data_IF_691191434611
#
_entry.id   IF_691191434611
#
_cell.length_a   1.000
_cell.length_b   1.000
_cell.length_c   1.000
_cell.angle_alpha   90.00
_cell.angle_beta   90.00
_cell.angle_gamma   90.00
#
_symmetry.space_group_name_H-M   'P 1'
#
loop_
_entity.id
_entity.type
_entity.pdbx_description
1 polymer ?
#
# COMPACT_ATOMS: atom_id res chain seq x y z
N UNK A 1 -26.55 37.33 -33.82
CA UNK A 1 -25.61 36.32 -33.93
C UNK A 1 -25.01 35.49 -33.00
N UNK A 2 -25.20 34.77 -32.61
CA UNK A 2 -24.75 34.26 -31.37
C UNK A 2 -23.08 33.38 -32.04
N UNK A 3 -22.55 33.63 -31.74
CA UNK A 3 -20.96 32.83 -31.97
C UNK A 3 -20.98 31.35 -31.18
N UNK A 4 -20.93 30.39 -32.22
CA UNK A 4 -20.86 28.88 -31.39
C UNK A 4 -19.64 28.72 -30.67
N UNK A 5 -19.57 28.11 -29.60
CA UNK A 5 -18.30 27.97 -28.66
C UNK A 5 -17.41 27.35 -29.13
N UNK A 6 -15.90 27.65 -29.73
CA UNK A 6 -15.24 26.83 -30.58
C UNK A 6 -13.95 25.96 -29.21
N UNK A 7 -14.47 25.13 -28.73
CA UNK A 7 -13.70 24.60 -28.03
C UNK A 7 -12.18 24.08 -28.48
N UNK A 8 -11.78 24.14 -29.52
CA UNK A 8 -10.48 24.20 -29.86
C UNK A 8 -8.99 24.81 -28.95
N UNK A 9 -10.04 26.13 -28.74
CA UNK A 9 -9.26 26.94 -27.86
C UNK A 9 -8.86 26.54 -26.53
N UNK A 10 -9.90 25.95 -26.06
CA UNK A 10 -9.62 25.26 -24.72
C UNK A 10 -8.60 24.28 -24.17
N UNK A 11 -8.45 23.39 -25.01
CA UNK A 11 -7.25 22.15 -24.98
C UNK A 11 -6.44 22.63 -25.97
N UNK A 12 -5.61 21.42 -25.75
CA UNK A 12 -4.60 20.77 -26.96
C UNK A 12 -4.59 19.99 -28.32
N UNK A 13 -5.89 19.10 -27.92
CA UNK A 13 -6.15 18.43 -29.39
C UNK A 13 -7.00 19.24 -29.95
N UNK A 14 -6.35 19.06 -31.44
CA UNK A 14 -7.24 19.78 -32.79
C UNK A 14 -8.61 18.96 -32.95
N UNK A 15 -8.65 17.62 -32.88
CA UNK A 15 -9.29 16.45 -33.15
C UNK A 15 -10.06 15.93 -32.29
N UNK A 16 -11.57 16.04 -31.68
CA UNK A 16 -12.32 15.45 -30.65
C UNK A 16 -13.02 14.22 -30.88
N UNK A 17 -12.86 13.37 -29.92
CA UNK A 17 -14.07 12.60 -29.65
C UNK A 17 -15.71 13.02 -29.00
N UNK A 18 -16.42 12.64 -29.25
CA UNK A 18 -18.09 12.79 -28.87
C UNK A 18 -17.88 12.15 -27.73
N UNK A 19 -17.42 12.93 -26.59
CA UNK A 19 -17.16 12.34 -25.05
C UNK A 19 -18.75 12.21 -24.55
N UNK A 20 -19.37 13.75 -24.82
CA UNK A 20 -20.36 14.05 -24.39
C UNK A 20 -21.96 13.12 -23.93
N UNK A 21 -21.46 12.40 -25.22
CA UNK A 21 -22.52 11.22 -25.55
C UNK A 21 -22.62 10.49 -24.30
N UNK A 22 -21.18 10.10 -23.59
CA UNK A 22 -21.44 9.21 -22.80
C UNK A 22 -22.28 9.75 -21.37
N UNK A 23 -21.95 11.29 -21.36
CA UNK A 23 -22.18 12.05 -20.19
C UNK A 23 -24.00 12.05 -19.96
N UNK A 24 -24.17 12.44 -21.42
CA UNK A 24 -25.99 12.34 -22.02
C UNK A 24 -26.84 11.48 -21.75
N UNK A 25 -26.12 9.91 -22.15
CA UNK A 25 -26.51 8.42 -21.33
C UNK A 25 -26.79 8.15 -20.37
N UNK A 26 -25.64 8.85 -19.58
CA UNK A 26 -25.65 8.36 -18.25
C UNK A 26 -26.44 9.35 -17.30
N UNK A 27 -26.78 10.50 -17.56
CA UNK A 27 -27.80 11.16 -17.05
C UNK A 27 -29.26 11.16 -17.13
N UNK A 28 -29.31 10.59 -18.18
CA UNK A 28 -30.82 10.33 -19.14
C UNK A 28 -31.19 8.70 -18.40
N UNK A 29 -30.44 8.25 -18.48
CA UNK A 29 -30.68 6.30 -17.91
C UNK A 29 -30.52 6.88 -16.55
N UNK A 30 -29.74 7.38 -15.58
CA UNK A 30 -29.65 6.96 -14.19
C UNK A 30 -30.44 8.07 -13.69
N UNK A 31 -30.44 9.46 -14.34
CA UNK A 31 -31.25 10.58 -13.41
C UNK A 31 -29.78 11.15 -12.55
N UNK A 32 -30.36 12.21 -11.97
CA UNK A 32 -29.90 12.92 -10.78
C UNK A 32 -29.67 12.05 -10.03
N UNK A 33 -31.21 11.49 -9.30
CA UNK A 33 -31.53 10.96 -7.72
C UNK A 33 -30.54 9.67 -8.03
N UNK A 34 -30.08 8.86 -8.98
CA UNK A 34 -29.69 7.52 -9.48
C UNK A 34 -28.62 8.13 -9.39
N UNK A 35 -28.10 8.52 -9.92
CA UNK A 35 -25.86 8.89 -9.18
C UNK A 35 -26.10 9.47 -7.92
N UNK A 36 -27.12 10.58 -7.29
CA UNK A 36 -27.10 11.14 -5.66
C UNK A 36 -27.06 9.55 -5.08
N UNK A 37 -27.87 9.08 -5.54
CA UNK A 37 -28.32 7.37 -4.60
C UNK A 37 -26.92 6.22 -4.76
N UNK A 38 -26.06 6.39 -6.13
CA UNK A 38 -25.42 5.61 -6.19
C UNK A 38 -24.03 5.87 -5.34
N UNK A 39 -23.63 7.08 -5.67
CA UNK A 39 -22.42 7.91 -4.51
C UNK A 39 -22.49 7.94 -2.94
N UNK A 40 -23.89 7.61 -2.33
CA UNK A 40 -23.92 7.99 -1.27
C UNK A 40 -23.98 6.19 -0.92
N UNK A 41 -24.25 5.60 -1.40
CA UNK A 41 -24.43 3.99 -1.41
C UNK A 41 -22.64 3.63 -0.75
N UNK A 42 -21.85 4.16 -2.22
CA UNK A 42 -20.10 4.13 -1.81
C UNK A 42 -19.35 4.45 -0.66
N UNK A 43 -20.50 6.12 -0.14
CA UNK A 43 -19.54 6.58 1.40
C UNK A 43 -20.14 5.85 2.12
N UNK A 44 -21.62 5.49 2.43
CA UNK A 44 -21.92 4.35 3.21
C UNK A 44 -21.04 3.32 3.29
N UNK A 45 -20.80 2.36 2.71
CA UNK A 45 -20.21 1.54 2.35
C UNK A 45 -18.33 1.48 2.94
N UNK A 46 -17.97 2.80 2.47
CA UNK A 46 -16.66 2.99 2.73
C UNK A 46 -16.64 3.32 4.21
N UNK A 47 -17.96 3.69 5.29
CA UNK A 47 -17.70 4.34 6.39
C UNK A 47 -18.17 2.69 7.60
N UNK A 48 -19.30 1.84 6.78
CA UNK A 48 -19.22 0.69 7.27
C UNK A 48 -17.82 -0.36 7.16
N UNK A 49 -16.76 -0.04 6.29
CA UNK A 49 -15.58 -0.46 5.92
C UNK A 49 -14.61 0.41 7.16
N UNK A 50 -15.10 1.40 7.82
CA UNK A 50 -14.33 2.02 8.41
C UNK A 50 -14.47 2.08 10.48
N UNK A 51 -15.89 1.92 9.98
CA UNK A 51 -16.27 1.14 11.58
C UNK A 51 -15.73 -0.30 11.75
N UNK A 52 -15.48 -1.25 10.68
CA UNK A 52 -14.71 -2.22 10.94
C UNK A 52 -13.46 -2.68 11.31
N UNK A 53 -12.66 -1.66 10.39
CA UNK A 53 -10.99 -1.60 11.13
C UNK A 53 -11.31 -0.60 12.34
N UNK A 54 -12.09 0.52 13.03
CA UNK A 54 -12.11 0.58 13.98
C UNK A 54 -12.44 -0.25 15.70
N UNK A 55 -13.49 -1.38 14.88
CA UNK A 55 -13.37 -2.29 15.93
C UNK A 55 -12.03 -3.41 16.36
N UNK A 56 -10.93 -2.90 15.56
CA UNK A 56 -9.87 -3.81 16.13
C UNK A 56 -8.74 -2.50 16.45
N UNK A 57 -8.49 -2.91 17.47
CA UNK A 57 -7.11 -1.69 17.99
C UNK A 57 -5.97 -1.93 17.69
N UNK A 58 -5.38 -2.94 16.48
CA UNK A 58 -4.45 -2.94 15.91
C UNK A 58 -4.12 -1.98 14.78
N UNK A 59 -5.50 -1.67 14.29
CA UNK A 59 -5.33 -0.74 13.28
C UNK A 59 -5.49 0.59 13.63
N UNK A 60 -4.89 1.80 12.95
CA UNK A 60 -5.24 2.95 12.95
C UNK A 60 -5.18 3.81 11.63
N UNK A 61 -6.59 4.61 11.56
CA UNK A 61 -6.89 5.33 10.27
C UNK A 61 -6.41 6.96 10.55
N UNK A 62 -5.85 7.02 9.33
CA UNK A 62 -5.52 8.26 9.27
C UNK A 62 -6.58 9.44 8.65
N UNK A 63 -6.92 10.18 9.32
CA UNK A 63 -8.14 11.05 8.58
C UNK A 63 -9.12 10.65 8.69
N UNK A 64 -9.78 12.00 7.91
CA UNK A 64 -11.77 11.56 8.20
C UNK A 64 -12.39 10.65 7.09
N UNK A 65 -12.80 9.83 6.83
CA UNK A 65 -13.27 9.04 5.88
C UNK A 65 -14.51 10.12 5.62
N UNK A 66 -14.28 11.01 4.23
CA UNK A 66 -15.33 11.68 3.53
C UNK A 66 -16.03 10.83 2.60
N UNK A 67 -15.45 10.25 1.53
CA UNK A 67 -15.40 9.82 0.54
C UNK A 67 -15.96 8.12 0.79
N UNK A 68 -15.89 7.63 -0.59
CA UNK A 68 -15.53 6.09 -0.69
C UNK A 68 -14.01 5.12 -0.54
N UNK A 69 -13.08 6.30 0.11
CA UNK A 69 -12.05 6.26 0.54
C UNK A 69 -11.38 5.85 1.89
N UNK A 70 -10.94 4.45 2.34
CA UNK A 70 -10.67 4.69 3.85
C UNK A 70 -8.98 4.81 3.70
N UNK A 71 -8.16 5.35 4.66
CA UNK A 71 -6.77 5.10 4.52
C UNK A 71 -6.74 4.62 6.21
N UNK A 72 -6.12 3.65 6.00
CA UNK A 72 -6.19 2.92 6.97
C UNK A 72 -4.14 2.42 7.41
N UNK A 73 -3.66 2.16 8.60
CA UNK A 73 -2.94 1.32 8.53
C UNK A 73 -2.50 0.21 10.03
N UNK A 74 -1.44 -0.73 10.09
CA UNK A 74 -1.39 -1.05 11.34
C UNK A 74 -0.33 -0.13 11.84
N UNK A 75 -0.55 -0.04 13.20
CA UNK A 75 0.00 0.43 14.47
C UNK A 75 1.34 -0.42 14.91
N UNK A 76 2.16 0.34 14.57
CA UNK A 76 4.01 0.70 14.92
C UNK A 76 4.94 0.58 13.59
N UNK A 77 5.69 -0.06 12.79
CA UNK A 77 7.03 0.63 12.07
C UNK A 77 5.95 0.53 10.65
N UNK A 78 6.69 1.14 9.63
CA UNK A 78 6.02 1.30 8.17
C UNK A 78 6.36 0.13 7.81
N UNK A 79 7.39 -1.02 7.78
CA UNK A 79 7.48 -2.17 7.07
C UNK A 79 6.63 -3.24 7.66
N UNK A 80 5.92 -3.12 8.66
CA UNK A 80 4.81 -3.63 9.18
C UNK A 80 3.60 -3.73 8.09
N UNK A 81 3.25 -2.55 7.81
CA UNK A 81 2.42 -1.98 7.18
C UNK A 81 2.56 -2.23 5.11
N UNK A 82 3.65 -1.95 5.39
CA UNK A 82 4.50 -2.58 3.64
C UNK A 82 4.63 -4.16 3.21
N UNK A 83 4.69 -5.10 4.35
CA UNK A 83 4.86 -6.50 4.56
C UNK A 83 3.38 -7.05 4.34
N UNK A 84 2.11 -6.09 5.69
CA UNK A 84 0.99 -6.57 5.12
C UNK A 84 0.51 -6.10 3.83
N UNK A 85 0.68 -5.23 2.99
CA UNK A 85 0.22 -4.74 1.72
C UNK A 85 0.69 -6.00 0.73
N UNK A 86 2.23 -6.44 0.47
CA UNK A 86 2.54 -7.10 0.11
C UNK A 86 1.58 -8.11 0.11
N UNK A 87 2.12 -8.78 1.42
CA UNK A 87 1.37 -10.44 1.36
C UNK A 87 -0.18 -10.45 0.86
N UNK A 88 -0.74 -9.29 1.24
CA UNK A 88 -2.45 -8.95 0.51
C UNK A 88 -2.67 -9.01 -0.76
N UNK A 89 -1.39 -8.53 -1.90
CA UNK A 89 -1.28 -8.30 -3.24
C UNK A 89 -1.07 -9.92 -3.78
N UNK A 90 -0.26 -10.33 -3.39
CA UNK A 90 0.50 -11.45 -3.11
C UNK A 90 -0.59 -12.56 -3.52
N UNK A 91 -1.53 -12.49 -2.33
CA UNK A 91 -2.66 -13.45 -2.11
C UNK A 91 -3.69 -13.89 -4.15
N UNK A 92 -3.62 -12.62 -4.27
CA UNK A 92 -4.30 -11.98 -5.41
C UNK A 92 -5.69 -12.35 -5.07
N UNK A 93 -6.31 -11.95 -3.70
CA UNK A 93 -7.76 -11.77 -3.50
C UNK A 93 -8.24 -10.86 -3.51
N UNK A 94 -7.59 -9.54 -3.07
CA UNK A 94 -7.97 -8.36 -2.81
C UNK A 94 -6.63 -7.48 -3.58
N UNK A 95 -6.87 -6.33 -4.17
CA UNK A 95 -6.14 -5.75 -4.63
C UNK A 95 -5.77 -3.85 -3.99
N UNK A 96 -5.11 -3.59 -3.24
CA UNK A 96 -4.59 -2.35 -2.90
C UNK A 96 -3.99 -1.49 -3.06
N UNK A 97 -3.53 -0.39 -2.96
CA UNK A 97 -2.57 1.11 -3.27
C UNK A 97 -2.04 1.15 -1.91
N UNK A 98 -0.70 1.62 -2.15
CA UNK A 98 -0.21 2.20 -0.67
C UNK A 98 -0.28 3.84 -1.04
N UNK A 99 0.21 4.54 0.30
CA UNK A 99 1.02 6.20 0.34
C UNK A 99 1.48 6.46 1.17
N UNK A 100 2.04 7.35 1.05
CA UNK A 100 2.96 7.82 2.46
C UNK A 100 2.14 9.34 3.06
N UNK A 101 1.89 9.69 4.47
CA UNK A 101 1.54 10.37 4.48
C UNK A 101 2.15 11.18 5.93
N UNK A 102 2.74 12.31 5.90
CA UNK A 102 3.64 12.99 6.74
C UNK A 102 4.61 11.25 7.34
N UNK A 103 5.03 10.84 6.65
CA UNK A 103 6.25 9.63 6.91
C UNK A 103 5.85 8.46 7.59
N UNK A 104 4.41 8.29 7.61
CA UNK A 104 3.45 7.12 7.94
C UNK A 104 2.94 6.39 6.06
N UNK A 105 3.61 5.04 6.47
CA UNK A 105 3.27 4.54 5.34
C UNK A 105 1.76 3.96 4.87
N UNK A 106 0.73 4.50 4.49
CA UNK A 106 -0.82 4.29 4.59
C UNK A 106 -1.63 3.00 3.02
N UNK A 107 -2.31 2.03 3.82
CA UNK A 107 -2.87 1.44 2.75
C UNK A 107 -4.33 2.42 2.44
N UNK A 108 -4.73 2.51 1.38
CA UNK A 108 -5.37 2.75 0.59
C UNK A 108 -6.57 1.75 0.17
N UNK A 109 -7.93 1.93 1.03
CA UNK A 109 -9.13 0.93 0.31
C UNK A 109 -9.99 2.05 0.02
N UNK A 110 -10.44 1.48 -1.82
CA UNK A 110 -11.12 2.15 -2.46
C UNK A 110 -12.70 1.33 -2.54
N UNK A 111 -13.62 1.56 -2.59
CA UNK A 111 -15.02 1.04 -2.96
C UNK A 111 -15.10 1.20 -4.65
N UNK A 112 -14.49 0.46 -5.71
CA UNK A 112 -14.66 0.87 -6.77
C UNK A 112 -15.74 -0.02 -7.37
N UNK A 113 -16.36 -1.25 -6.90
CA UNK A 113 -16.66 -2.30 -7.70
C UNK A 113 -18.77 -1.56 -7.76
N UNK A 114 -18.94 -1.49 -9.61
CA UNK A 114 -20.41 -0.75 -9.37
C UNK A 114 -21.35 -1.62 -8.72
N UNK A 115 -21.10 -2.77 -8.14
CA UNK A 115 -21.93 -4.14 -7.24
C UNK A 115 -21.76 -3.85 -6.11
N UNK A 116 -20.91 -3.35 -5.75
CA UNK A 116 -20.67 -3.58 -3.78
C UNK A 116 -21.51 -3.40 -3.01
N UNK A 117 -21.14 -4.37 -2.34
CA UNK A 117 -22.06 -4.88 -0.97
C UNK A 117 -21.48 -4.89 0.19
N UNK A 118 -22.35 -4.84 1.50
CA UNK A 118 -22.11 -5.25 2.37
C UNK A 118 -21.49 -6.25 2.61
N UNK A 119 -21.43 -7.29 2.31
CA UNK A 119 -20.71 -8.73 1.90
C UNK A 119 -19.38 -8.97 2.06
N UNK A 120 -19.39 -7.95 1.03
CA UNK A 120 -17.68 -7.49 0.04
C UNK A 120 -17.04 -6.99 1.61
N UNK A 121 -17.46 -6.13 2.12
CA UNK A 121 -16.51 -5.14 2.63
C UNK A 121 -16.33 -5.96 3.91
N UNK A 122 -16.94 -7.02 4.59
CA UNK A 122 -16.67 -7.76 5.82
C UNK A 122 -15.89 -8.70 5.28
N UNK A 123 -16.39 -9.49 3.32
CA UNK A 123 -14.96 -10.27 3.24
C UNK A 123 -13.76 -9.69 3.11
N UNK A 124 -13.49 -8.64 2.33
CA UNK A 124 -12.34 -7.75 2.08
C UNK A 124 -12.09 -8.01 3.83
N UNK A 125 -12.79 -7.66 4.63
CA UNK A 125 -11.80 -7.07 6.08
C UNK A 125 -11.22 -8.41 6.70
N UNK A 126 -12.11 -9.66 6.66
CA UNK A 126 -11.59 -11.40 7.09
C UNK A 126 -10.69 -11.18 6.47
N UNK A 127 -10.17 -10.89 4.98
CA UNK A 127 -9.11 -11.26 4.38
C UNK A 127 -8.32 -10.33 5.11
N UNK A 128 -8.03 -9.17 5.23
CA UNK A 128 -6.60 -8.25 5.71
C UNK A 128 -6.70 -8.52 7.48
N UNK A 129 -7.63 -8.91 8.29
CA UNK A 129 -7.25 -9.51 9.59
C UNK A 129 -6.74 -10.55 9.34
N UNK A 130 -7.25 -11.83 8.51
CA UNK A 130 -6.09 -13.38 8.80
C UNK A 130 -4.72 -12.78 8.63
N UNK A 131 -4.50 -11.83 7.50
CA UNK A 131 -3.07 -11.72 6.79
C UNK A 131 -2.95 -10.56 8.05
N UNK A 132 -2.75 -9.83 8.75
CA UNK A 132 -2.30 -9.28 9.60
C UNK A 132 -2.14 -9.72 10.74
N UNK A 133 -3.07 -11.04 11.49
CA UNK A 133 -2.78 -11.71 12.53
C UNK A 133 -1.42 -12.59 11.95
N UNK A 134 -1.10 -13.44 10.65
CA UNK A 134 -0.30 -13.94 10.44
C UNK A 134 1.27 -12.98 10.40
N UNK A 135 0.95 -11.49 10.05
CA UNK A 135 2.38 -10.58 9.83
C UNK A 135 2.78 -10.33 11.24
N UNK A 136 1.67 -9.97 12.05
CA UNK A 136 1.84 -9.68 13.58
C UNK A 136 2.46 -11.19 14.04
N UNK A 137 2.11 -12.23 14.13
CA UNK A 137 2.39 -13.34 15.17
C UNK A 137 4.13 -13.51 14.27
N UNK A 138 4.44 -13.37 13.03
CA UNK A 138 6.23 -13.42 12.47
C UNK A 138 7.06 -12.52 13.02
N UNK A 139 6.10 -10.98 13.18
CA UNK A 139 7.20 -10.06 13.95
C UNK A 139 7.54 -10.25 15.41
N UNK A 140 6.68 -10.80 15.94
CA UNK A 140 6.66 -10.91 17.32
C UNK A 140 7.60 -12.35 17.80
N UNK A 141 7.27 -13.55 16.99
CA UNK A 141 8.72 -14.39 16.92
C UNK A 141 9.76 -14.05 16.51
N UNK A 142 9.84 -12.83 15.69
CA UNK A 142 11.54 -12.37 15.10
C UNK A 142 11.75 -11.54 16.55
N UNK A 143 10.85 -10.81 17.20
CA UNK A 143 11.62 -10.18 17.72
C UNK A 143 12.13 -10.65 19.46
N UNK A 144 11.30 -11.89 19.94
CA UNK A 144 11.79 -12.85 20.63
C UNK A 144 12.54 -13.44 20.46
N UNK A 145 13.15 -13.91 19.49
CA UNK A 145 14.08 -14.51 18.90
C UNK A 145 15.34 -13.53 19.15
N UNK A 146 15.07 -12.43 18.59
CA UNK A 146 16.03 -11.42 18.98
C UNK A 146 16.63 -10.89 20.00
N UNK A 147 15.64 -10.69 21.17
CA UNK A 147 15.62 -10.57 22.00
C UNK A 147 16.26 -11.83 22.89
N UNK A 148 16.41 -13.29 22.80
CA UNK A 148 17.16 -14.11 23.30
C UNK A 148 18.46 -14.03 22.92
N UNK A 149 18.94 -14.04 21.26
CA UNK A 149 20.07 -13.50 20.95
C UNK A 149 21.05 -12.38 21.67
N UNK A 150 20.55 -11.27 22.07
CA UNK A 150 20.95 -10.10 22.91
C UNK A 150 21.35 -10.41 24.10
N UNK A 151 20.48 -11.35 24.58
CA UNK A 151 21.01 -11.76 26.12
C UNK A 151 22.00 -12.61 26.21
N UNK A 152 22.63 -13.63 24.67
CA UNK A 152 23.63 -14.38 24.86
C UNK A 152 24.38 -13.88 24.26
N UNK A 153 24.36 -12.24 23.37
CA UNK A 153 25.92 -12.05 22.84
C UNK A 153 25.70 -10.50 22.61
N UNK A 154 26.03 -9.84 23.64
CA UNK A 154 25.64 -8.10 24.06
C UNK A 154 26.26 -7.29 22.38
N UNK A 155 27.43 -7.60 22.00
CA UNK A 155 28.53 -7.26 21.25
C UNK A 155 27.40 -7.52 19.71
N UNK A 156 27.22 -8.56 18.91
CA UNK A 156 26.48 -9.07 17.96
C UNK A 156 25.42 -8.60 17.75
N UNK A 157 24.54 -8.31 18.85
CA UNK A 157 23.02 -7.68 19.06
C UNK A 157 23.22 -6.42 18.30
N UNK A 158 24.14 -5.44 18.80
CA UNK A 158 24.45 -4.04 18.10
C UNK A 158 24.69 -3.78 16.77
N UNK A 159 25.59 -5.28 16.17
CA UNK A 159 25.85 -4.80 14.94
C UNK A 159 24.45 -5.31 14.29
N UNK A 160 23.66 -6.07 14.57
CA UNK A 160 22.49 -6.83 13.72
C UNK A 160 21.52 -5.25 13.65
N UNK A 161 21.17 -4.89 14.85
CA UNK A 161 20.90 -3.44 14.78
C UNK A 161 21.11 -2.10 14.15
N UNK A 162 22.48 -2.41 13.68
CA UNK A 162 22.79 -1.50 12.74
C UNK A 162 22.11 -1.73 11.48
N UNK A 163 22.02 -3.09 10.90
CA UNK A 163 21.86 -3.20 9.78
C UNK A 163 20.28 -3.54 9.42
N UNK A 164 19.57 -3.58 10.53
CA UNK A 164 18.08 -3.82 10.76
C UNK A 164 17.60 -2.16 9.86
N UNK A 165 18.38 -1.42 11.19
CA UNK A 165 18.06 0.03 10.65
C UNK A 165 18.09 0.46 9.24
N UNK A 166 19.17 -0.23 8.41
CA UNK A 166 20.11 -0.04 7.30
C UNK A 166 18.69 -0.36 6.33
N UNK A 167 18.67 -1.62 6.25
CA UNK A 167 17.82 -2.66 5.61
C UNK A 167 16.36 -1.77 5.28
N UNK A 168 15.87 -1.46 6.42
CA UNK A 168 14.49 -0.11 6.75
C UNK A 168 14.81 0.92 5.81
N UNK A 169 15.49 1.65 5.96
CA UNK A 169 15.72 2.80 4.84
C UNK A 169 15.55 2.27 3.41
N UNK A 170 16.23 1.02 3.06
CA UNK A 170 15.99 0.50 1.64
C UNK A 170 14.59 0.26 1.28
N UNK A 171 13.96 -0.10 1.85
CA UNK A 171 12.83 -0.60 1.41
C UNK A 171 11.41 0.41 1.30
N UNK A 172 12.02 1.87 2.12
CA UNK A 172 11.04 2.72 2.31
C UNK A 172 10.91 3.73 1.54
N UNK A 173 12.25 3.57 0.38
CA UNK A 173 12.60 4.61 -0.60
C UNK A 173 11.79 4.28 -1.71
N UNK A 174 10.46 5.13 -1.89
CA UNK A 174 9.33 5.68 -3.36
C UNK A 174 10.16 5.50 -4.24
N UNK A 175 11.43 5.78 -4.67
CA UNK A 175 12.53 5.87 -5.60
C UNK A 175 12.84 4.63 -6.56
N UNK A 176 12.56 3.32 -5.30
CA UNK A 176 13.05 1.90 -5.85
C UNK A 176 12.05 1.08 -6.13
N UNK A 177 10.47 1.67 -6.54
CA UNK A 177 9.16 0.83 -7.23
C UNK A 177 9.51 0.35 -8.51
N UNK A 178 10.45 0.24 -8.95
CA UNK A 178 11.07 -0.75 -10.00
C UNK A 178 10.56 -2.10 -9.89
N UNK A 179 9.81 -2.92 -9.94
CA UNK A 179 9.29 -4.37 -9.70
C UNK A 179 10.17 -5.08 -10.38
N UNK A 180 11.05 -5.16 -10.69
CA UNK A 180 12.28 -6.57 -10.96
C UNK A 180 13.01 -6.70 -10.27
N UNK A 181 13.44 -5.76 -9.13
CA UNK A 181 14.60 -6.04 -8.30
C UNK A 181 13.81 -6.72 -7.07
N UNK A 182 12.47 -7.28 -6.96
CA UNK A 182 11.85 -7.78 -5.68
C UNK A 182 11.69 -9.40 -6.08
N UNK A 183 12.13 -10.11 -6.78
CA UNK A 183 12.35 -11.59 -7.11
C UNK A 183 13.99 -12.04 -7.07
N UNK A 184 14.45 -11.69 -6.30
CA UNK A 184 15.88 -11.82 -5.40
C UNK A 184 16.16 -11.71 -3.92
N UNK A 185 15.59 -11.14 -3.07
CA UNK A 185 15.93 -11.01 -1.68
C UNK A 185 14.32 -11.73 -0.95
N UNK A 186 13.83 -12.70 -0.98
CA UNK A 186 13.25 -13.36 -0.25
C UNK A 186 13.33 -14.87 -0.34
N UNK A 187 14.93 -15.65 -0.15
CA UNK A 187 15.29 -16.40 0.00
C UNK A 187 16.65 -16.59 0.74
N UNK A 188 16.60 -15.75 2.04
CA UNK A 188 18.03 -16.01 2.89
C UNK A 188 17.59 -16.47 4.47
N UNK A 189 16.11 -17.37 4.58
CA UNK A 189 16.15 -17.89 5.67
C UNK A 189 14.96 -19.35 5.61
N UNK A 190 15.84 -20.31 4.64
CA UNK A 190 15.42 -21.34 4.74
C UNK A 190 16.74 -22.17 4.67
N UNK A 191 17.41 -22.54 5.65
CA UNK A 191 18.77 -24.24 5.72
C UNK A 191 19.68 -23.92 4.33
N UNK A 192 20.74 -24.01 5.42
CA UNK A 192 21.94 -24.72 4.71
C UNK A 192 22.72 -23.55 4.59
N UNK A 193 23.94 -23.46 5.01
CA UNK A 193 25.33 -22.42 4.88
C UNK A 193 25.70 -22.47 3.46
N UNK A 194 26.46 -21.94 3.06
CA UNK A 194 26.95 -21.74 1.88
C UNK A 194 26.65 -21.34 0.39
N UNK A 195 26.43 -20.09 0.75
CA UNK A 195 26.12 -19.12 -0.65
C UNK A 195 26.28 -17.72 -0.43
N UNK A 196 27.29 -16.63 -1.13
CA UNK A 196 27.69 -15.44 -1.36
C UNK A 196 28.47 -15.09 -0.22
N UNK A 197 29.53 -15.46 -0.13
CA UNK A 197 31.26 -14.56 0.28
C UNK A 197 31.52 -14.59 -1.69
N UNK A 198 31.23 -13.84 -2.25
CA UNK A 198 31.56 -13.05 -3.47
C UNK A 198 31.47 -11.17 -3.85
N UNK A 199 30.52 -10.51 -3.19
CA UNK A 199 30.33 -9.40 -3.33
C UNK A 199 30.77 -7.99 -2.47
N UNK A 200 31.91 -8.54 -1.98
CA UNK A 200 32.93 -7.78 -1.21
C UNK A 200 33.88 -7.37 -1.90
N UNK A 201 34.07 -7.39 -3.26
CA UNK A 201 35.48 -7.35 -4.18
C UNK A 201 35.32 -6.36 -5.30
N UNK A 202 34.18 -5.65 -5.43
CA UNK A 202 33.71 -4.11 -6.37
C UNK A 202 33.03 -3.26 -5.69
N UNK A 203 33.93 -2.54 -4.71
CA UNK A 203 33.67 -1.35 -4.35
C UNK A 203 35.00 -0.69 -3.32
N UNK A 204 36.13 -0.72 -3.86
CA UNK A 204 37.42 0.20 -3.57
C UNK A 204 37.72 0.58 -4.80
N UNK A 205 38.12 1.71 -5.14
CA UNK A 205 38.92 2.38 -6.38
C UNK A 205 37.39 3.44 -7.03
N UNK A 206 37.45 4.78 -6.20
CA UNK A 206 36.85 5.84 -6.82
C UNK A 206 36.76 7.29 -5.99
N UNK A 207 37.79 6.94 -5.66
CA UNK A 207 38.53 8.44 -4.62
C UNK A 207 40.00 8.76 -4.61
N UNK A 208 40.82 9.03 -5.77
CA UNK A 208 42.16 9.54 -5.88
C UNK A 208 41.66 10.01 -7.71
N UNK A 209 41.48 11.92 -7.68
CA UNK A 209 42.21 12.74 -8.86
C UNK A 209 41.19 13.87 -8.37
N UNK A 210 42.01 14.64 -8.10
CA UNK A 210 41.84 15.69 -7.38
C UNK A 210 43.24 16.43 -7.88
N UNK A 211 44.28 16.60 -9.08
CA UNK A 211 45.45 17.25 -8.94
C UNK A 211 45.22 18.14 -10.46
#
# INVERSE_FOLDING_TARGET
>A
MDKAIDYRQWGIALSRRFRSLKMWFTLRSYGVEGIQKYIREHVRLAKHFESLILSDTRFEILGKVTLGLVCFRLKGPNFLSQQLLFELNDSGCIHMVPSMLGNKYVIRFCVNSEKANEDDMHAAWSVIKSYADSVLEKYELENQAFLSEAQECPEAALRLKRMRFSLSRMVSDPRNYNQKKYLRTATLFTNSGKYLAKKCSFMENSQDDIE
#
